data_IF_037949779148
#
_entry.id   IF_037949779148
#
_cell.length_a   1.000
_cell.length_b   1.000
_cell.length_c   1.000
_cell.angle_alpha   90.00
_cell.angle_beta   90.00
_cell.angle_gamma   90.00
#
_symmetry.space_group_name_H-M   'P 1'
#
loop_
_entity.id
_entity.type
_entity.pdbx_description
1 polymer ?
#
# COMPACT_ATOMS: atom_id res chain seq x y z
N UNK A 1 -26.19 -41.36 -0.60
CA UNK A 1 -26.03 -40.87 0.19
C UNK A 1 -25.23 -39.12 -0.25
N UNK A 2 -26.23 -38.43 0.01
CA UNK A 2 -26.30 -36.65 -0.80
C UNK A 2 -25.14 -36.09 -0.49
N UNK A 3 -24.61 -35.48 -1.12
CA UNK A 3 -22.88 -34.81 -0.88
C UNK A 3 -23.56 -33.56 -1.05
N UNK A 4 -23.99 -33.28 0.40
CA UNK A 4 -24.21 -31.54 0.88
C UNK A 4 -22.95 -30.85 -0.35
N UNK A 5 -23.14 -30.34 -0.78
CA UNK A 5 -22.57 -28.73 -1.58
C UNK A 5 -21.96 -28.46 -0.47
N UNK A 6 -21.04 -27.91 0.05
CA UNK A 6 -20.80 -27.11 0.94
C UNK A 6 -20.52 -25.63 0.41
N UNK A 7 -21.73 -24.81 0.91
CA UNK A 7 -22.12 -23.35 0.08
C UNK A 7 -20.04 -22.84 0.06
N UNK A 8 -19.46 -22.66 -1.02
CA UNK A 8 -19.00 -21.71 -2.01
C UNK A 8 -18.45 -20.53 -1.10
N UNK A 9 -17.51 -20.99 -0.01
CA UNK A 9 -17.20 -19.08 0.75
C UNK A 9 -16.53 -18.65 -1.15
N UNK A 10 -16.88 -17.60 -0.64
CA UNK A 10 -16.00 -16.64 -1.51
C UNK A 10 -14.88 -16.83 -2.11
N UNK A 11 -14.22 -17.02 -2.87
CA UNK A 11 -12.72 -17.15 -3.10
C UNK A 11 -12.20 -15.65 -2.66
N UNK A 12 -10.94 -16.25 -1.91
CA UNK A 12 -10.12 -15.17 -1.62
C UNK A 12 -9.23 -14.46 -3.13
N UNK A 13 -10.16 -13.66 -3.77
CA UNK A 13 -8.81 -12.75 -4.99
C UNK A 13 -8.14 -12.26 -4.83
N UNK A 14 -6.82 -12.23 -5.45
CA UNK A 14 -5.91 -11.01 -5.58
C UNK A 14 -6.64 -9.93 -6.26
N UNK A 15 -6.53 -8.78 -6.20
CA UNK A 15 -6.91 -7.94 -6.72
C UNK A 15 -6.24 -7.23 -7.64
N UNK A 16 -4.58 -7.27 -7.63
CA UNK A 16 -3.31 -6.62 -8.73
C UNK A 16 -3.50 -7.66 -9.89
N UNK A 17 -3.82 -9.01 -9.27
CA UNK A 17 -3.09 -10.47 -10.63
C UNK A 17 -4.48 -11.47 -10.68
N UNK A 18 -5.42 -11.04 -10.36
CA UNK A 18 -6.68 -11.69 -10.06
C UNK A 18 -6.81 -13.22 -9.80
N UNK A 19 -5.62 -13.74 -9.42
CA UNK A 19 -5.45 -15.18 -8.48
C UNK A 19 -6.57 -15.40 -7.71
N UNK A 20 -7.03 -16.96 -7.72
CA UNK A 20 -7.75 -17.11 -6.25
C UNK A 20 -6.92 -18.24 -5.55
N UNK A 21 -7.34 -17.91 -4.55
CA UNK A 21 -6.68 -18.41 -2.89
C UNK A 21 -7.35 -19.00 -1.94
N UNK A 22 -7.37 -20.12 -1.26
CA UNK A 22 -8.04 -20.82 -0.32
C UNK A 22 -8.41 -20.08 1.08
N UNK A 23 -7.26 -19.24 1.24
CA UNK A 23 -7.28 -19.00 2.48
C UNK A 23 -6.98 -17.01 2.54
N UNK A 24 -7.32 -16.07 3.20
CA UNK A 24 -7.30 -14.46 3.60
C UNK A 24 -5.69 -14.82 3.72
N UNK A 25 -5.01 -15.21 4.72
CA UNK A 25 -3.74 -15.67 4.94
C UNK A 25 -2.90 -15.28 3.82
N UNK A 26 -3.54 -16.80 3.37
CA UNK A 26 -2.53 -16.82 1.69
C UNK A 26 -2.42 -15.76 0.76
N UNK A 27 -3.13 -15.50 0.64
CA UNK A 27 -3.79 -14.27 -0.26
C UNK A 27 -2.81 -13.01 0.26
N UNK A 28 -2.66 -12.76 1.59
CA UNK A 28 -1.80 -11.87 2.40
C UNK A 28 -0.65 -11.71 2.10
N UNK A 29 -0.03 -13.29 2.34
CA UNK A 29 1.24 -13.74 1.90
C UNK A 29 1.55 -13.55 0.13
N UNK A 30 0.95 -13.72 -0.56
CA UNK A 30 1.28 -13.57 -2.11
C UNK A 30 0.91 -12.10 -2.30
N UNK A 31 0.45 -11.37 -1.94
CA UNK A 31 0.69 -9.59 -1.99
C UNK A 31 1.64 -9.42 -1.15
N UNK A 32 2.11 -9.20 -0.36
CA UNK A 32 3.41 -9.47 -0.04
C UNK A 32 4.84 -9.87 -0.52
N UNK A 33 4.37 -11.07 -1.34
CA UNK A 33 5.68 -12.03 -2.06
C UNK A 33 5.67 -11.21 -3.39
N UNK A 34 4.76 -10.76 -3.96
CA UNK A 34 4.58 -10.47 -5.26
C UNK A 34 4.34 -8.94 -6.00
N UNK A 35 3.81 -8.33 -4.87
CA UNK A 35 3.51 -7.13 -5.54
C UNK A 35 4.09 -5.64 -4.46
N UNK A 36 4.06 -6.14 -3.28
CA UNK A 36 4.71 -5.46 -2.12
C UNK A 36 6.18 -5.74 -2.02
N UNK A 37 7.23 -6.03 -2.87
CA UNK A 37 8.36 -6.72 -2.99
C UNK A 37 9.62 -5.11 -3.25
N UNK A 38 10.34 -5.11 -2.51
CA UNK A 38 11.36 -3.94 -3.15
C UNK A 38 12.10 -4.42 -4.18
N UNK A 39 12.71 -3.33 -5.46
CA UNK A 39 12.66 -4.06 -6.45
C UNK A 39 14.20 -3.80 -6.12
N UNK A 40 15.07 -3.05 -5.27
CA UNK A 40 16.07 -2.92 -5.21
C UNK A 40 16.90 -3.65 -4.00
N UNK A 41 16.63 -3.92 -2.25
CA UNK A 41 16.78 -4.37 -1.03
C UNK A 41 15.14 -6.04 -1.59
N UNK A 42 14.58 -5.88 -2.07
CA UNK A 42 14.02 -7.56 -1.98
C UNK A 42 13.18 -7.38 -0.62
N UNK A 43 13.01 -6.23 0.56
CA UNK A 43 12.40 -6.03 1.10
C UNK A 43 10.67 -6.33 0.69
N UNK A 44 9.89 -6.82 1.78
CA UNK A 44 8.69 -6.90 1.31
C UNK A 44 7.77 -6.30 2.55
N UNK A 45 6.91 -5.56 2.17
CA UNK A 45 6.36 -4.77 2.61
C UNK A 45 4.72 -5.01 2.77
N UNK A 46 3.72 -4.15 3.68
CA UNK A 46 2.37 -4.79 3.49
C UNK A 46 1.30 -4.36 2.83
N UNK A 47 1.41 -2.80 2.48
CA UNK A 47 0.91 -2.08 1.48
C UNK A 47 1.34 -1.29 0.52
N UNK A 48 0.58 -0.74 -0.45
CA UNK A 48 0.71 -0.13 -1.56
C UNK A 48 1.56 1.09 -1.35
N UNK A 49 1.40 1.92 -0.74
CA UNK A 49 1.96 2.92 -0.38
C UNK A 49 3.20 2.86 0.82
N UNK A 50 3.38 1.86 1.67
CA UNK A 50 4.45 1.39 2.32
C UNK A 50 5.52 1.59 1.53
N UNK A 51 5.34 0.34 0.03
CA UNK A 51 6.41 0.37 -0.71
C UNK A 51 6.91 1.61 -1.63
N UNK A 52 5.87 2.40 -2.03
CA UNK A 52 6.70 3.81 -2.63
C UNK A 52 7.29 4.42 -1.41
N UNK A 53 6.21 4.84 0.18
CA UNK A 53 7.76 5.25 0.72
C UNK A 53 9.12 4.61 0.98
N UNK A 54 9.19 3.72 1.12
CA UNK A 54 10.24 2.90 1.53
C UNK A 54 11.26 2.69 0.09
N UNK A 55 10.95 2.90 -1.00
CA UNK A 55 11.63 3.22 -2.10
C UNK A 55 11.96 4.73 -1.96
N UNK A 56 10.59 5.39 -1.68
CA UNK A 56 11.63 7.11 -1.82
C UNK A 56 12.34 7.46 -0.34
N UNK A 57 12.34 6.57 0.74
CA UNK A 57 13.20 6.91 1.95
C UNK A 57 14.48 6.47 1.42
N UNK A 58 14.53 5.02 1.19
CA UNK A 58 15.56 4.16 1.69
C UNK A 58 16.58 4.24 -0.14
N UNK A 59 15.88 4.47 -0.79
CA UNK A 59 16.21 4.30 -2.61
C UNK A 59 16.22 5.20 -3.06
N UNK A 60 15.73 6.79 -2.41
CA UNK A 60 15.29 7.88 -2.93
C UNK A 60 14.71 7.96 -4.76
N UNK A 61 13.94 6.85 -4.63
CA UNK A 61 13.50 6.12 -5.58
C UNK A 61 12.36 6.80 -5.79
N UNK A 62 11.38 7.59 -6.85
CA UNK A 62 9.69 7.22 -6.54
C UNK A 62 9.06 6.54 -7.28
N UNK A 63 8.24 5.52 -6.38
CA UNK A 63 7.31 4.47 -7.79
C UNK A 63 6.28 5.22 -7.63
N UNK A 64 5.55 4.79 -8.95
CA UNK A 64 3.88 5.47 -9.08
C UNK A 64 2.97 4.35 -9.05
N UNK A 65 3.60 3.28 -9.29
CA UNK A 65 2.60 2.12 -9.72
C UNK A 65 3.19 0.84 -9.24
N UNK A 66 2.09 0.14 -8.37
CA UNK A 66 2.86 -1.54 -8.00
C UNK A 66 3.25 -2.86 -8.75
N UNK A 67 4.31 -2.93 -8.46
CA UNK A 67 4.98 -4.23 -9.58
C UNK A 67 4.15 -5.60 -9.79
N UNK A 68 4.64 -5.93 -10.87
CA UNK A 68 3.71 -7.27 -11.16
C UNK A 68 2.12 -6.83 -10.87
N UNK A 69 1.42 -6.08 -11.08
CA UNK A 69 0.29 -5.86 -11.00
C UNK A 69 -0.55 -5.42 -12.76
N UNK A 70 -1.84 -5.82 -12.66
CA UNK A 70 -2.56 -5.53 -13.78
C UNK A 70 -2.42 -4.15 -14.53
N UNK A 71 -1.92 -3.74 -15.74
CA UNK A 71 -2.24 -2.01 -16.06
C UNK A 71 -3.35 -1.27 -15.22
N UNK A 72 -4.28 -1.55 -15.33
CA UNK A 72 -5.74 -1.23 -14.35
C UNK A 72 -5.77 -1.10 -13.10
N UNK A 73 -4.92 -2.11 -12.58
CA UNK A 73 -5.15 -1.90 -11.22
C UNK A 73 -3.68 -2.14 -10.63
N UNK A 74 -3.01 -1.49 -11.29
CA UNK A 74 -1.27 -1.11 -10.67
C UNK A 74 -1.31 0.67 -9.64
N UNK A 75 -2.96 0.80 -9.63
CA UNK A 75 -2.60 2.19 -8.29
C UNK A 75 -2.04 1.66 -7.27
N UNK A 76 -0.72 2.64 -7.13
CA UNK A 76 0.08 2.64 -5.68
C UNK A 76 -0.61 3.20 -4.29
N UNK A 77 -1.62 3.88 -4.82
CA UNK A 77 -2.53 4.55 -3.65
C UNK A 77 -3.26 3.86 -2.72
N UNK A 78 -4.04 2.66 -3.51
CA UNK A 78 -5.16 1.99 -2.53
C UNK A 78 -4.61 1.34 -1.86
N UNK A 79 -4.77 1.17 -0.48
CA UNK A 79 -4.43 0.38 0.63
C UNK A 79 -5.11 -1.01 0.71
N UNK A 80 -4.62 -1.38 -0.09
CA UNK A 80 -5.10 -2.64 -0.17
C UNK A 80 -4.32 -3.91 0.82
N UNK A 81 -5.11 -4.44 1.69
CA UNK A 81 -4.88 -5.72 2.20
C UNK A 81 -5.81 -6.96 2.53
N UNK A 82 -5.72 -7.87 2.18
CA UNK A 82 -6.25 -8.77 1.98
C UNK A 82 -7.58 -9.08 1.16
N UNK A 83 -8.63 -8.83 1.41
CA UNK A 83 -9.59 -8.08 0.84
C UNK A 83 -10.36 -6.91 1.73
N UNK A 84 -9.79 -6.29 2.26
CA UNK A 84 -9.82 -4.89 2.92
C UNK A 84 -9.34 -3.64 2.29
N UNK A 85 -9.92 -2.98 1.82
CA UNK A 85 -9.87 -1.84 1.02
C UNK A 85 -9.79 -1.86 -0.17
N UNK A 86 -10.45 -2.81 -1.10
CA UNK A 86 -10.58 -2.96 -2.58
C UNK A 86 -11.44 -1.60 -2.63
N UNK A 87 -10.91 -1.15 -3.77
CA UNK A 87 -11.54 -0.34 -4.52
C UNK A 87 -12.51 -0.30 -5.09
N UNK A 88 -13.85 0.94 -5.16
CA UNK A 88 -14.85 0.58 -5.96
C UNK A 88 -14.62 0.73 -7.69
N UNK A 89 -14.98 0.56 -8.37
CA UNK A 89 -15.03 1.23 -9.69
C UNK A 89 -14.88 1.99 -10.40
N UNK A 90 -15.64 2.96 -9.52
CA UNK A 90 -15.59 4.33 -9.77
C UNK A 90 -14.65 4.77 -9.26
N UNK A 91 -13.68 4.59 -7.81
CA UNK A 91 -12.33 5.11 -7.55
C UNK A 91 -11.07 4.09 -8.32
N UNK A 92 -11.88 3.64 -8.62
CA UNK A 92 -10.53 2.99 -10.20
C UNK A 92 -10.38 4.23 -11.02
N UNK A 93 -11.52 4.30 -11.40
CA UNK A 93 -12.06 4.98 -12.47
C UNK A 93 -10.97 6.64 -12.11
N UNK A 94 -11.11 7.25 -10.84
CA UNK A 94 -11.13 8.65 -10.59
C UNK A 94 -9.02 8.44 -10.60
N UNK A 95 -8.99 7.59 -9.90
CA UNK A 95 -7.25 7.02 -9.59
C UNK A 95 -6.50 6.89 -11.17
N UNK A 96 -7.33 6.06 -11.92
CA UNK A 96 -6.92 6.37 -13.99
C UNK A 96 -7.03 7.57 -13.99
N UNK A 97 -8.24 8.84 -14.14
CA UNK A 97 -7.95 9.68 -14.51
C UNK A 97 -6.50 10.43 -14.05
N UNK A 98 -6.61 10.54 -12.61
CA UNK A 98 -5.85 10.93 -11.72
C UNK A 98 -4.48 10.98 -12.21
N UNK A 99 -4.08 9.65 -12.24
CA UNK A 99 -2.79 9.28 -12.61
C UNK A 99 -2.05 9.69 -14.19
N UNK A 100 -3.24 9.45 -15.22
CA UNK A 100 -3.06 10.63 -16.35
C UNK A 100 -2.93 12.01 -16.65
N UNK A 101 -3.50 12.83 -15.95
CA UNK A 101 -3.07 14.07 -15.39
C UNK A 101 -1.42 14.20 -14.97
N UNK A 102 -1.44 13.46 -13.83
CA UNK A 102 0.11 13.42 -13.47
C UNK A 102 0.88 13.22 -14.85
N UNK A 103 0.88 11.81 -15.45
CA UNK A 103 2.18 11.36 -16.10
C UNK A 103 1.90 12.70 -17.38
N UNK A 104 0.67 13.54 -17.98
CA UNK A 104 1.46 14.59 -18.87
C UNK A 104 1.74 15.77 -17.97
N UNK A 105 1.17 16.04 -17.18
CA UNK A 105 2.60 17.11 -16.31
C UNK A 105 3.97 16.70 -16.20
N UNK A 106 4.27 15.76 -15.65
CA UNK A 106 5.55 15.44 -15.97
C UNK A 106 6.46 15.30 -17.08
N UNK A 107 5.78 15.11 -17.85
CA UNK A 107 6.19 14.93 -19.62
C UNK A 107 6.59 16.14 -19.98
N UNK A 108 5.89 17.48 -20.03
CA UNK A 108 6.05 19.08 -20.14
C UNK A 108 7.34 19.84 -19.23
N UNK A 109 7.91 18.98 -18.11
CA UNK A 109 8.27 19.52 -17.44
C UNK A 109 9.69 19.25 -16.49
N UNK A 110 10.72 19.17 -17.99
CA UNK A 110 12.01 18.52 -17.90
C UNK A 110 13.10 18.11 -16.66
N UNK A 111 12.48 18.35 -15.54
CA UNK A 111 13.21 18.77 -14.12
C UNK A 111 12.70 17.56 -13.20
N UNK A 112 13.36 17.03 -12.95
CA UNK A 112 12.78 16.09 -11.30
C UNK A 112 12.50 16.84 -10.46
N UNK A 113 11.75 17.59 -10.33
CA UNK A 113 11.28 18.19 -8.97
C UNK A 113 11.01 17.82 -7.88
N UNK A 114 11.32 17.35 -7.17
CA UNK A 114 11.29 16.74 -6.00
C UNK A 114 9.59 17.10 -5.19
N UNK A 115 8.37 16.44 -5.55
CA UNK A 115 7.36 16.25 -5.63
C UNK A 115 6.93 17.04 -4.19
N UNK A 116 6.80 17.99 -3.47
CA UNK A 116 6.23 18.26 -2.09
C UNK A 116 4.77 17.94 -2.48
N UNK A 117 4.16 16.80 -3.07
CA UNK A 117 2.72 16.36 -3.01
C UNK A 117 1.88 16.32 -2.01
N UNK A 118 0.99 16.98 -1.72
CA UNK A 118 -0.03 16.42 -0.44
C UNK A 118 -0.29 15.05 0.16
N UNK A 119 -0.12 14.54 -0.93
CA UNK A 119 -0.38 13.01 -1.00
C UNK A 119 0.21 12.18 0.14
N UNK A 120 1.27 12.89 0.43
CA UNK A 120 2.34 11.96 1.45
C UNK A 120 2.72 12.64 2.13
N UNK A 121 2.50 12.52 3.46
CA UNK A 121 2.71 13.38 4.49
C UNK A 121 4.24 13.46 4.63
N UNK A 122 5.24 14.32 5.19
CA UNK A 122 6.19 14.70 4.77
C UNK A 122 6.99 13.15 5.90
N UNK A 123 8.12 12.92 5.88
CA UNK A 123 8.72 12.15 6.98
C UNK A 123 8.75 12.56 8.06
N UNK A 124 8.98 14.49 8.25
CA UNK A 124 9.09 15.27 8.90
C UNK A 124 7.40 15.42 9.76
N UNK A 125 6.53 14.94 8.66
CA UNK A 125 5.14 15.64 9.33
C UNK A 125 4.49 14.02 9.90
N UNK A 126 5.22 12.95 9.59
CA UNK A 126 5.01 11.36 10.47
C UNK A 126 5.76 11.54 11.54
N UNK A 127 6.92 12.15 11.19
CA UNK A 127 7.97 12.20 12.96
C UNK A 127 7.06 12.98 13.48
N UNK A 128 6.72 14.23 12.92
CA UNK A 128 5.94 15.24 14.16
C UNK A 128 4.73 14.76 14.87
N UNK A 129 3.85 13.84 14.45
CA UNK A 129 2.45 13.02 14.72
C UNK A 129 3.44 11.38 15.60
N UNK A 130 4.35 11.26 15.26
CA UNK A 130 5.08 10.30 16.28
C UNK A 130 5.36 10.88 17.50
N UNK A 131 6.25 11.79 17.43
CA UNK A 131 6.61 12.60 18.56
C UNK A 131 5.40 13.58 19.39
N UNK A 132 4.74 13.57 18.91
CA UNK A 132 3.38 14.19 19.85
C UNK A 132 2.87 12.91 20.30
N UNK A 133 2.49 11.82 19.50
CA UNK A 133 1.63 10.73 20.43
C UNK A 133 2.61 10.32 21.29
N UNK A 134 4.24 10.33 20.97
CA UNK A 134 4.91 9.92 22.58
C UNK A 134 4.93 11.17 23.32
N UNK A 135 4.84 12.30 23.47
CA UNK A 135 4.61 13.19 24.26
C UNK A 135 3.02 13.31 24.91
N UNK A 136 2.16 12.83 24.30
CA UNK A 136 0.56 12.89 24.71
C UNK A 136 0.83 11.28 25.75
N UNK A 137 1.96 9.98 25.36
CA UNK A 137 1.80 9.10 26.05
C UNK A 137 2.46 9.46 27.42
N UNK A 138 3.58 10.08 27.13
CA UNK A 138 4.10 10.63 28.47
C UNK A 138 3.47 11.19 29.73
N UNK A 139 2.16 12.10 29.35
CA UNK A 139 1.10 12.78 30.61
C UNK A 139 0.24 11.71 30.62
N UNK A 140 -0.04 10.53 30.33
CA UNK A 140 -0.78 9.40 30.66
C UNK A 140 -0.74 8.11 31.31
N UNK A 141 1.34 8.21 32.11
CA UNK A 141 1.46 7.33 32.69
C UNK A 141 1.07 5.73 32.54
N UNK A 142 1.25 5.05 31.42
CA UNK A 142 0.80 3.61 30.98
C UNK A 142 1.46 3.35 30.32
N UNK A 143 2.18 2.29 30.76
CA UNK A 143 3.10 1.09 30.15
C UNK A 143 3.53 1.25 28.70
N UNK A 144 4.83 1.34 28.32
CA UNK A 144 5.87 1.85 26.96
C UNK A 144 5.97 0.86 26.50
N UNK A 145 5.26 -0.98 27.17
CA UNK A 145 6.21 -2.18 26.60
C UNK A 145 5.32 -2.90 25.17
N UNK A 146 4.27 -1.98 25.06
CA UNK A 146 2.96 -2.22 23.70
C UNK A 146 3.07 -1.31 22.38
N UNK A 147 3.88 -0.37 22.68
CA UNK A 147 4.05 0.36 21.38
C UNK A 147 5.17 0.30 20.41
N UNK A 148 6.14 -0.53 20.78
CA UNK A 148 7.60 -1.37 20.19
C UNK A 148 7.05 -2.28 19.08
N UNK A 149 5.98 -2.90 19.57
CA UNK A 149 5.38 -3.58 18.36
C UNK A 149 4.47 -3.58 17.61
N UNK A 150 4.16 -2.38 17.45
CA UNK A 150 3.65 -1.40 16.79
C UNK A 150 4.14 -0.49 15.55
N UNK A 151 5.59 -0.31 15.42
CA UNK A 151 6.31 -0.14 14.70
C UNK A 151 7.54 -0.68 13.91
N UNK A 152 7.02 -2.09 13.84
CA UNK A 152 8.36 -3.05 12.95
C UNK A 152 7.22 -3.36 11.86
#
# INVERSE_FOLDING_TARGET
>A
MGRRKKPQTKPWVCWYCTRDFDDERVLILHQRARHFKCGNCQKKLYTGPGLAFHCLQVHKEIIYTVPNALEKKNYITFEIYGMNGIPSEEEVEVAAKQLKNVMAAVSSSGAMQPVSNPLFPSAAQIMARINLLLLVAQDLGENFHLLALYLC
#
